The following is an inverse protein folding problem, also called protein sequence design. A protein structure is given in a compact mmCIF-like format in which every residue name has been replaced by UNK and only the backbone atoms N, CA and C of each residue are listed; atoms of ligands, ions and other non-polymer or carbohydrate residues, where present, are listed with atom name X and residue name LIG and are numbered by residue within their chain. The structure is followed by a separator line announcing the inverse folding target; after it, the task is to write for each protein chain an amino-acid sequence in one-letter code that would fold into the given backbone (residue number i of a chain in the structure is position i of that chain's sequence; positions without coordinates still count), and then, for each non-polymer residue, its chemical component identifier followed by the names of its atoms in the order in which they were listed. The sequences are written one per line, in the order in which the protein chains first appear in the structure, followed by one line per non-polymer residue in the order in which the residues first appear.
data_IF_974038770690
#
_entry.id   IF_974038770690
#
_cell.length_a   1.000
_cell.length_b   1.000
_cell.length_c   1.000
_cell.angle_alpha   90.00
_cell.angle_beta   90.00
_cell.angle_gamma   90.00
#
_symmetry.space_group_name_H-M   'P 1'
#
loop_
_entity.id
_entity.type
_entity.pdbx_description
1 polymer ?
#
# COMPACT_ATOMS: atom_id res chain seq x y z
N UNK A 1 -20.48 -41.72 -5.23
CA UNK A 1 -21.11 -43.16 -3.59
C UNK A 1 -20.64 -42.05 -2.68
N UNK A 2 -21.68 -41.68 -1.87
CA UNK A 2 -21.65 -40.99 -0.46
C UNK A 2 -20.39 -41.41 0.37
N UNK A 3 -19.54 -40.95 0.81
CA UNK A 3 -18.70 -41.10 1.76
C UNK A 3 -19.28 -41.42 3.29
N UNK A 4 -19.32 -43.00 3.84
CA UNK A 4 -19.67 -42.64 5.42
C UNK A 4 -19.13 -41.83 6.31
N UNK A 5 -19.88 -41.61 7.05
CA UNK A 5 -19.12 -40.34 8.11
C UNK A 5 -17.89 -40.43 8.90
N UNK A 6 -17.25 -41.34 8.94
CA UNK A 6 -16.38 -41.93 9.53
C UNK A 6 -15.04 -41.81 8.36
N UNK A 7 -15.39 -41.92 6.94
CA UNK A 7 -14.83 -42.01 5.93
C UNK A 7 -14.45 -40.68 5.61
N UNK A 8 -15.53 -40.04 5.29
CA UNK A 8 -15.76 -38.17 5.46
C UNK A 8 -14.78 -37.46 6.48
N UNK A 9 -15.18 -37.81 7.43
CA UNK A 9 -13.93 -37.22 8.09
C UNK A 9 -12.48 -37.26 8.58
N UNK A 10 -12.67 -38.37 8.39
CA UNK A 10 -10.47 -39.41 8.05
C UNK A 10 -10.04 -38.63 6.50
N UNK A 11 -10.98 -38.42 5.32
CA UNK A 11 -11.01 -37.58 4.43
C UNK A 11 -10.81 -36.22 4.45
N UNK A 12 -11.52 -35.68 5.20
CA UNK A 12 -11.84 -33.98 5.94
C UNK A 12 -10.11 -34.03 6.62
N UNK A 13 -9.63 -34.80 7.36
CA UNK A 13 -8.67 -34.46 8.40
C UNK A 13 -7.03 -34.73 7.80
N UNK A 14 -7.15 -36.12 7.36
CA UNK A 14 -5.85 -35.99 6.55
C UNK A 14 -6.00 -35.23 5.13
N UNK A 15 -6.73 -34.24 4.34
CA UNK A 15 -6.44 -33.71 3.49
C UNK A 15 -6.67 -31.79 3.81
N UNK A 16 -6.73 -31.70 5.28
CA UNK A 16 -7.43 -30.32 5.45
C UNK A 16 -6.06 -29.51 5.40
N UNK A 17 -5.39 -29.52 4.78
CA UNK A 17 -4.35 -28.57 3.68
C UNK A 17 -4.38 -28.19 3.26
N UNK A 18 -4.16 -29.36 2.51
CA UNK A 18 -4.48 -29.19 0.95
C UNK A 18 -5.77 -28.26 0.46
N UNK A 19 -7.10 -28.71 1.28
CA UNK A 19 -7.92 -28.75 1.08
C UNK A 19 -8.27 -27.09 1.07
N UNK A 20 -7.59 -26.17 2.07
CA UNK A 20 -7.37 -25.13 2.65
C UNK A 20 -6.95 -23.97 1.80
N UNK A 21 -5.69 -24.96 0.82
CA UNK A 21 -4.94 -24.22 -0.17
C UNK A 21 -5.91 -24.41 -1.79
N UNK A 22 -6.55 -25.68 -2.02
CA UNK A 22 -7.21 -25.66 -3.20
C UNK A 22 -8.46 -24.14 -3.20
N UNK A 23 -9.09 -24.81 -1.89
CA UNK A 23 -10.45 -23.55 -1.37
C UNK A 23 -10.02 -22.08 -1.41
N UNK A 24 -8.58 -21.74 -0.90
CA UNK A 24 -8.25 -20.60 -1.29
C UNK A 24 -7.95 -20.22 -2.19
N UNK A 25 -7.14 -21.15 -3.54
CA UNK A 25 -6.98 -20.70 -4.71
C UNK A 25 -7.99 -20.51 -5.96
N UNK A 26 -9.08 -21.16 -5.40
CA UNK A 26 -10.29 -21.45 -6.26
C UNK A 26 -11.23 -19.95 -5.66
N UNK A 27 -10.98 -19.45 -4.68
CA UNK A 27 -11.73 -17.96 -4.10
C UNK A 27 -10.48 -16.73 -4.49
N UNK A 28 -9.38 -17.13 -4.90
CA UNK A 28 -8.84 -15.82 -5.58
C UNK A 28 -9.37 -15.81 -7.21
N UNK A 29 -10.44 -16.39 -7.86
CA UNK A 29 -11.01 -16.12 -8.77
C UNK A 29 -11.61 -14.27 -8.79
N UNK A 30 -11.01 -13.62 -9.77
CA UNK A 30 -11.49 -12.43 -10.05
C UNK A 30 -13.34 -11.98 -9.80
N UNK A 31 -13.78 -12.69 -10.40
CA UNK A 31 -14.73 -12.53 -10.48
C UNK A 31 -15.94 -11.96 -9.88
N UNK A 32 -15.82 -12.98 -8.65
CA UNK A 32 -16.27 -12.65 -7.29
C UNK A 32 -16.05 -11.50 -6.40
N UNK A 33 -14.98 -11.41 -6.91
CA UNK A 33 -13.96 -10.29 -5.57
C UNK A 33 -15.10 -8.75 -6.18
N UNK A 34 -14.83 -8.85 -7.34
CA UNK A 34 -15.52 -7.19 -7.30
C UNK A 34 -16.99 -6.94 -7.34
N UNK A 35 -17.83 -7.82 -7.25
CA UNK A 35 -19.36 -7.84 -6.75
C UNK A 35 -19.39 -7.49 -5.49
N UNK A 36 -18.26 -7.91 -4.68
CA UNK A 36 -18.10 -7.47 -2.75
C UNK A 36 -17.65 -5.64 -2.51
N UNK A 37 -16.85 -5.72 -3.98
CA UNK A 37 -16.30 -4.26 -4.04
C UNK A 37 -17.00 -3.19 -4.22
N UNK A 38 -17.65 -3.82 -5.26
CA UNK A 38 -18.79 -2.85 -5.68
C UNK A 38 -20.15 -2.47 -4.67
N UNK A 39 -20.37 -2.95 -3.28
CA UNK A 39 -21.02 -3.00 -2.70
C UNK A 39 -20.67 -2.27 -1.23
N UNK A 40 -19.08 -2.10 -1.07
CA UNK A 40 -18.34 -1.16 0.03
C UNK A 40 -19.28 0.20 0.33
N UNK A 41 -19.21 1.04 1.19
CA UNK A 41 -19.42 2.05 1.89
C UNK A 41 -18.43 2.72 1.49
N UNK A 42 -18.65 4.11 0.20
CA UNK A 42 -17.69 5.26 0.36
C UNK A 42 -18.40 6.12 1.32
N UNK A 43 -17.15 7.17 1.73
CA UNK A 43 -17.15 8.01 2.53
C UNK A 43 -16.08 9.16 1.40
N UNK A 44 -16.91 10.41 1.02
CA UNK A 44 -15.97 11.65 1.20
C UNK A 44 -15.01 11.60 1.90
N UNK A 45 -13.55 11.62 1.58
CA UNK A 45 -12.08 11.88 1.69
C UNK A 45 -12.05 13.13 1.78
N UNK A 46 -11.67 13.69 3.06
CA UNK A 46 -10.89 14.91 3.17
C UNK A 46 -9.55 15.12 4.09
N UNK A 47 -8.30 15.11 3.95
CA UNK A 47 -7.24 15.88 4.76
C UNK A 47 -7.76 16.20 6.43
N UNK A 48 -7.07 15.47 7.18
CA UNK A 48 -7.78 16.11 8.65
C UNK A 48 -7.11 17.76 8.30
N UNK A 49 -7.58 18.10 9.56
CA UNK A 49 -7.28 19.84 9.74
C UNK A 49 -5.97 19.45 10.36
N UNK A 50 -5.80 18.52 11.63
CA UNK A 50 -4.40 18.67 12.33
C UNK A 50 -4.30 16.76 12.42
N UNK A 51 -2.81 16.98 12.37
CA UNK A 51 -2.56 15.31 12.66
C UNK A 51 -1.37 15.37 13.96
N UNK A 52 -1.38 14.24 14.50
CA UNK A 52 0.09 14.31 15.35
C UNK A 52 0.97 13.15 14.94
N UNK A 53 2.43 14.16 14.95
CA UNK A 53 3.08 13.09 14.50
C UNK A 53 4.54 13.09 15.76
N UNK A 54 5.22 11.82 15.88
CA UNK A 54 6.10 11.38 16.59
C UNK A 54 7.06 12.51 15.64
N UNK A 55 7.94 12.70 16.68
CA UNK A 55 9.39 13.58 16.17
C UNK A 55 10.44 13.44 16.92
N UNK A 56 11.28 14.13 16.80
CA UNK A 56 13.05 13.38 17.14
C UNK A 56 13.93 14.65 16.84
N UNK A 57 14.55 14.96 17.93
CA UNK A 57 15.39 16.27 17.93
C UNK A 57 16.52 15.61 16.77
N UNK A 58 16.77 17.00 15.99
CA UNK A 58 17.60 17.13 14.98
C UNK A 58 18.85 17.60 14.72
N UNK A 59 19.97 17.58 14.61
CA UNK A 59 20.91 18.89 14.95
C UNK A 59 20.62 20.08 14.10
N UNK A 60 20.56 19.97 13.19
CA UNK A 60 19.81 21.05 12.48
C UNK A 60 17.96 21.11 11.91
N UNK A 61 17.37 21.82 12.47
CA UNK A 61 15.88 22.01 11.81
C UNK A 61 15.39 22.49 10.87
N UNK A 62 14.65 21.69 9.85
CA UNK A 62 14.30 22.46 8.61
C UNK A 62 13.41 21.98 8.05
N UNK A 63 12.27 23.33 7.82
CA UNK A 63 11.18 22.70 7.18
C UNK A 63 10.78 22.10 6.32
N UNK A 64 10.04 21.57 6.44
CA UNK A 64 9.57 20.58 4.72
C UNK A 64 8.22 21.02 4.34
N UNK A 65 8.34 22.06 3.64
CA UNK A 65 7.81 23.29 2.97
C UNK A 65 6.22 22.34 2.17
N UNK A 66 6.49 21.08 1.14
CA UNK A 66 5.53 20.41 0.55
C UNK A 66 4.49 19.51 1.64
N UNK A 67 4.82 19.18 3.01
CA UNK A 67 3.75 18.93 3.75
C UNK A 67 2.65 19.53 3.31
N UNK A 68 1.59 19.18 3.79
CA UNK A 68 -0.46 19.54 4.03
C UNK A 68 -0.11 20.35 5.03
N UNK A 69 0.56 20.03 6.31
CA UNK A 69 0.77 20.64 7.42
C UNK A 69 1.54 21.18 7.80
N UNK A 70 1.35 22.84 8.39
CA UNK A 70 1.87 23.64 8.83
C UNK A 70 3.21 23.53 9.49
N UNK A 71 4.18 24.00 9.79
CA UNK A 71 5.26 23.22 11.27
C UNK A 71 5.87 21.84 10.71
N UNK A 72 5.24 21.18 9.52
CA UNK A 72 6.38 19.88 9.62
C UNK A 72 7.64 19.76 8.94
N UNK A 73 8.85 19.68 9.85
CA UNK A 73 10.03 19.91 9.35
C UNK A 73 10.39 18.57 9.12
N UNK A 74 11.73 18.37 9.76
CA UNK A 74 12.95 16.83 9.17
C UNK A 74 13.07 16.37 10.65
N UNK A 75 12.19 16.97 11.27
CA UNK A 75 12.05 16.24 12.70
C UNK A 75 11.17 15.37 12.70
N UNK A 76 10.34 15.19 11.91
CA UNK A 76 9.11 13.86 12.12
C UNK A 76 9.98 12.75 11.06
N UNK A 77 10.94 12.86 9.99
CA UNK A 77 10.89 12.14 9.31
C UNK A 77 12.19 10.94 10.01
N UNK A 78 12.83 10.98 10.97
CA UNK A 78 13.91 10.14 11.34
C UNK A 78 13.43 8.69 12.03
N UNK A 79 13.99 7.48 11.79
CA UNK A 79 13.81 6.26 12.57
C UNK A 79 12.81 6.03 13.53
N UNK A 80 13.24 6.92 14.65
CA UNK A 80 12.75 7.12 15.97
C UNK A 80 11.14 7.20 15.99
N UNK A 81 10.87 8.31 14.74
CA UNK A 81 9.78 8.78 14.81
C UNK A 81 8.89 7.85 13.75
N UNK A 82 9.54 6.13 13.73
CA UNK A 82 8.71 5.20 13.44
C UNK A 82 8.38 4.99 11.95
N UNK A 83 9.18 6.18 10.45
CA UNK A 83 9.20 5.79 9.41
C UNK A 83 10.71 5.32 9.02
N UNK A 84 10.22 4.32 7.71
CA UNK A 84 10.85 2.96 7.30
C UNK A 84 11.58 4.04 6.38
N UNK A 85 12.85 3.57 5.93
CA UNK A 85 13.69 3.99 5.14
C UNK A 85 13.14 4.54 4.08
N UNK A 86 12.31 3.50 3.10
CA UNK A 86 11.60 3.92 1.94
C UNK A 86 10.28 5.35 2.27
N UNK A 87 10.32 5.59 3.11
CA UNK A 87 8.83 6.52 3.72
C UNK A 87 10.18 8.14 3.88
N UNK A 88 11.34 7.47 4.88
CA UNK A 88 12.05 8.97 4.67
C UNK A 88 12.98 9.23 3.26
N UNK A 89 13.17 8.15 2.55
CA UNK A 89 13.69 8.51 1.42
C UNK A 89 12.71 9.58 0.46
N UNK A 90 11.30 8.82 0.23
CA UNK A 90 10.14 8.86 -0.51
C UNK A 90 9.73 10.67 0.17
N UNK A 91 9.45 10.94 1.33
CA UNK A 91 9.56 12.39 1.88
C UNK A 91 10.38 13.19 1.33
N UNK A 92 12.01 13.12 1.29
CA UNK A 92 13.07 13.79 1.18
C UNK A 92 13.24 14.25 -0.40
N UNK A 93 12.64 13.26 -1.41
CA UNK A 93 12.37 13.39 -2.78
C UNK A 93 11.22 14.28 -3.36
N UNK A 94 10.45 13.80 -2.52
CA UNK A 94 9.01 14.99 -2.93
C UNK A 94 9.55 16.19 -2.45
N UNK A 95 10.15 16.66 -1.30
CA UNK A 95 10.41 17.85 -0.68
C UNK A 95 10.93 18.66 -2.38
N UNK A 96 11.89 17.88 -2.55
CA UNK A 96 13.20 18.14 -4.12
C UNK A 96 12.35 18.55 -4.88
N UNK A 97 11.62 17.15 -5.36
CA UNK A 97 11.33 17.14 -6.57
C UNK A 97 9.70 18.66 -7.21
N UNK A 98 10.43 19.15 -8.38
CA UNK A 98 9.82 20.84 -8.28
C UNK A 98 8.21 20.29 -9.22
N UNK A 99 7.64 18.67 -9.71
CA UNK A 99 6.59 18.27 -9.89
C UNK A 99 5.29 18.43 -8.80
N UNK A 100 6.27 18.57 -7.92
CA UNK A 100 5.35 17.87 -6.75
C UNK A 100 4.86 18.72 -5.68
N UNK A 101 3.44 19.41 -5.61
CA UNK A 101 3.20 20.40 -5.27
C UNK A 101 2.78 20.19 -3.87
N UNK A 102 2.00 19.57 -3.33
CA UNK A 102 1.88 18.88 -1.40
C UNK A 102 1.99 17.34 -1.67
N UNK A 103 2.66 16.76 -0.51
CA UNK A 103 2.48 15.87 0.31
C UNK A 103 1.73 15.57 1.54
N UNK A 104 0.72 14.51 1.48
CA UNK A 104 0.12 14.26 3.02
C UNK A 104 0.62 12.46 2.82
N UNK A 105 0.81 12.25 4.14
CA UNK A 105 1.25 11.33 5.00
C UNK A 105 0.12 10.52 5.56
N UNK A 106 -0.63 9.76 5.12
CA UNK A 106 -2.09 9.34 5.33
C UNK A 106 -1.82 8.22 6.74
N UNK A 107 -2.88 7.61 7.80
CA UNK A 107 -3.03 7.51 8.74
C UNK A 107 -3.32 6.10 8.39
N UNK A 108 -2.40 5.02 9.58
CA UNK A 108 -2.82 3.66 9.40
C UNK A 108 -4.22 2.46 9.87
N UNK A 109 -5.27 3.72 10.24
CA UNK A 109 -5.96 3.26 10.80
C UNK A 109 -7.22 4.28 11.17
N UNK A 110 -8.26 3.95 10.72
CA UNK A 110 -9.62 5.39 11.21
C UNK A 110 -10.36 5.60 10.10
N UNK A 111 -11.63 6.14 10.68
CA UNK A 111 -12.49 6.63 9.46
C UNK A 111 -12.16 7.59 9.11
N UNK A 112 -11.15 8.25 9.54
CA UNK A 112 -10.59 9.89 8.98
C UNK A 112 -9.63 9.49 7.48
N UNK A 113 -8.88 8.60 8.29
CA UNK A 113 -8.02 8.44 7.30
C UNK A 113 -8.67 7.68 5.89
N UNK A 114 -7.97 7.96 4.44
CA UNK A 114 -8.11 7.25 3.10
C UNK A 114 -7.78 5.61 3.45
N UNK A 115 -9.12 5.07 2.84
CA UNK A 115 -8.61 2.95 3.07
C UNK A 115 -9.42 2.88 1.94
N UNK A 116 -8.87 1.77 1.37
CA UNK A 116 -9.04 1.14 0.55
C UNK A 116 -9.70 -0.45 0.39
N UNK A 117 -11.03 -0.32 0.08
CA UNK A 117 -11.56 -2.05 0.63
C UNK A 117 -10.89 -3.00 -0.16
N UNK A 118 -11.05 -3.94 0.36
CA UNK A 118 -9.87 -5.36 -0.70
C UNK A 118 -10.09 -5.97 0.11
N UNK A 119 -10.57 -7.59 -0.74
CA UNK A 119 -11.48 -8.78 -0.38
C UNK A 119 -10.42 -9.96 -0.47
N UNK A 120 -10.05 -10.89 0.80
CA UNK A 120 -9.02 -11.62 0.52
C UNK A 120 -9.95 -13.31 -0.27
N UNK A 121 -9.14 -13.86 -0.09
CA UNK A 121 -9.39 -15.40 -0.32
C UNK A 121 -10.66 -15.99 0.30
N UNK A 122 -11.53 -15.77 1.52
CA UNK A 122 -12.09 -16.03 2.04
C UNK A 122 -13.31 -15.44 2.50
N UNK A 123 -13.56 -13.55 1.34
CA UNK A 123 -14.54 -13.11 1.18
C UNK A 123 -14.57 -12.22 2.19
N UNK A 124 -13.31 -12.17 3.14
CA UNK A 124 -13.28 -11.16 4.70
C UNK A 124 -12.39 -9.76 3.95
N UNK A 125 -13.52 -8.94 3.72
CA UNK A 125 -13.47 -7.32 3.70
C UNK A 125 -11.92 -7.14 4.80
N UNK A 126 -11.00 -6.08 4.18
CA UNK A 126 -10.13 -5.79 4.55
C UNK A 126 -9.96 -4.39 3.86
N UNK A 127 -9.19 -3.63 4.96
CA UNK A 127 -9.19 -1.97 4.89
C UNK A 127 -7.61 -2.20 4.09
N UNK A 128 -6.87 -1.60 3.28
CA UNK A 128 -5.68 -0.97 2.73
C UNK A 128 -5.68 0.49 2.91
N UNK A 129 -4.54 0.92 3.94
CA UNK A 129 -4.40 2.55 4.24
C UNK A 129 -3.31 2.79 3.14
N UNK A 130 -3.28 3.59 2.11
CA UNK A 130 -2.04 3.66 1.45
C UNK A 130 -1.14 4.66 1.94
N UNK A 131 0.26 4.87 1.74
CA UNK A 131 1.57 5.79 2.50
C UNK A 131 0.66 7.53 1.95
N UNK A 132 0.88 7.73 0.99
CA UNK A 132 0.30 8.62 0.83
C UNK A 132 -0.05 9.27 -0.22
N UNK A 133 -0.79 10.56 -0.37
CA UNK A 133 -1.31 12.07 -1.49
C UNK A 133 -0.52 12.05 -1.75
N UNK A 134 -0.24 12.57 -2.63
CA UNK A 134 0.49 13.28 -3.40
C UNK A 134 -0.47 13.99 -4.56
N UNK A 135 -0.26 15.49 -4.44
CA UNK A 135 -0.77 16.32 -5.86
C UNK A 135 0.27 16.85 -6.50
N UNK A 136 0.60 16.67 -8.23
CA UNK A 136 1.49 17.35 -8.47
C UNK A 136 1.26 18.45 -9.64
N UNK A 137 2.02 19.54 -9.98
CA UNK A 137 2.12 20.65 -10.55
C UNK A 137 0.87 20.61 -11.58
N UNK A 138 1.20 19.61 -12.49
CA UNK A 138 0.38 19.67 -13.89
C UNK A 138 -1.29 18.80 -12.84
N UNK A 139 -1.82 19.01 -11.95
CA UNK A 139 -2.94 18.72 -11.41
C UNK A 139 -3.42 17.12 -10.65
N UNK A 140 -2.15 16.04 -11.66
CA UNK A 140 -2.60 15.15 -11.05
C UNK A 140 -2.64 14.94 -9.73
N UNK A 141 -3.07 13.58 -9.08
CA UNK A 141 -3.47 13.46 -7.76
C UNK A 141 -2.96 12.09 -7.99
N UNK A 142 -1.91 11.55 -6.80
CA UNK A 142 -1.10 10.25 -6.83
C UNK A 142 -1.64 9.62 -5.55
N UNK A 143 -1.65 7.98 -5.52
CA UNK A 143 -1.46 7.74 -4.26
C UNK A 143 -0.24 6.73 -4.22
N UNK A 144 0.53 7.07 -3.27
CA UNK A 144 1.52 5.86 -2.98
C UNK A 144 1.31 4.79 -1.83
N UNK A 145 1.83 3.84 -2.20
CA UNK A 145 2.29 2.75 -1.21
C UNK A 145 3.88 2.68 -0.80
N UNK A 146 4.47 3.21 0.19
CA UNK A 146 5.83 2.64 0.38
C UNK A 146 6.09 1.14 1.27
N UNK A 147 7.22 0.66 0.62
CA UNK A 147 7.56 -0.81 1.10
C UNK A 147 8.34 -0.46 1.81
N UNK A 148 8.75 -1.02 3.23
CA UNK A 148 9.63 -0.96 4.60
C UNK A 148 10.76 -2.27 3.61
N UNK A 149 12.04 -2.30 3.94
CA UNK A 149 13.53 -3.08 3.64
C UNK A 149 12.67 -4.05 3.82
N UNK A 150 13.14 -5.17 2.88
CA UNK A 150 12.92 -6.65 2.63
C UNK A 150 13.41 -7.40 4.48
N UNK A 151 12.82 -8.02 5.33
CA UNK A 151 13.35 -8.42 6.37
C UNK A 151 13.40 -10.35 6.20
N UNK A 152 14.83 -10.65 5.67
CA UNK A 152 14.72 -11.98 5.05
C UNK A 152 13.67 -13.21 6.26
N UNK A 153 13.01 -13.44 5.27
CA UNK A 153 11.94 -14.27 6.02
C UNK A 153 10.68 -14.35 5.36
N UNK A 154 10.32 -14.57 3.71
CA UNK A 154 9.07 -14.64 3.25
C UNK A 154 8.65 -15.69 3.54
N UNK A 155 7.23 -15.73 3.86
CA UNK A 155 6.11 -16.83 3.39
C UNK A 155 4.91 -16.71 2.46
N UNK A 156 4.79 -17.46 1.60
CA UNK A 156 3.69 -17.59 0.45
C UNK A 156 2.67 -16.69 1.06
N UNK A 157 2.10 -16.89 1.93
CA UNK A 157 1.08 -16.13 2.34
C UNK A 157 1.12 -14.28 2.57
N UNK A 158 2.44 -14.06 2.80
CA UNK A 158 2.50 -12.67 2.73
C UNK A 158 2.72 -12.38 1.52
N UNK A 159 3.36 -12.61 0.18
CA UNK A 159 3.51 -12.47 -1.32
C UNK A 159 1.94 -12.61 -1.52
N UNK A 160 1.03 -12.79 -1.61
CA UNK A 160 -0.49 -12.82 -1.98
C UNK A 160 -1.23 -11.71 -1.57
N UNK A 161 -0.80 -11.19 0.02
CA UNK A 161 -1.34 -10.54 0.48
C UNK A 161 -1.33 -9.16 -0.27
N UNK A 162 0.29 -9.27 -0.49
CA UNK A 162 0.97 -7.54 -1.43
C UNK A 162 -0.12 -7.91 -2.60
N UNK A 163 0.01 -8.60 -3.65
CA UNK A 163 -0.36 -8.97 -4.71
C UNK A 163 -2.12 -8.37 -4.80
N UNK A 164 -2.64 -8.99 -3.49
CA UNK A 164 -4.19 -8.80 -3.41
C UNK A 164 -4.29 -6.94 -3.36
N UNK A 165 -3.23 -6.77 -2.48
CA UNK A 165 -3.12 -5.05 -1.83
C UNK A 165 -2.72 -4.14 -3.31
N UNK A 166 -1.58 -4.49 -4.31
CA UNK A 166 -1.57 -4.00 -5.12
C UNK A 166 -2.66 -4.00 -6.39
N UNK A 167 -3.29 -5.08 -7.09
CA UNK A 167 -4.43 -4.85 -7.52
C UNK A 167 -5.73 -4.30 -6.58
N UNK A 168 -6.04 -4.56 -6.33
CA UNK A 168 -7.47 -3.40 -5.54
C UNK A 168 -7.29 -1.78 -5.29
N UNK A 169 -5.45 -1.96 -5.66
CA UNK A 169 -4.62 -0.20 -5.34
C UNK A 169 -4.77 0.36 -6.89
N UNK A 170 -4.31 -0.84 -7.50
CA UNK A 170 -4.75 -0.49 -9.47
C UNK A 170 -6.46 -0.36 -9.76
N UNK A 171 -7.00 -1.08 -9.50
CA UNK A 171 -8.61 -0.83 -9.45
C UNK A 171 -8.91 0.15 -8.75
N UNK A 172 -8.82 0.93 -7.73
CA UNK A 172 -9.12 1.93 -6.72
C UNK A 172 -8.69 3.33 -7.63
N UNK A 173 -7.08 3.17 -8.39
CA UNK A 173 -6.97 4.24 -8.85
C UNK A 173 -7.50 4.33 -10.39
N UNK A 174 -7.55 3.60 -10.79
CA UNK A 174 -8.85 3.41 -12.28
C UNK A 174 -10.34 3.94 -12.35
N UNK A 175 -10.75 3.40 -11.21
CA UNK A 175 -11.83 3.54 -10.87
C UNK A 175 -12.20 5.48 -10.65
N UNK A 176 -10.86 5.89 -9.63
CA UNK A 176 -11.32 7.92 -9.40
C UNK A 176 -10.62 7.98 -10.07
N UNK A 177 -10.04 7.73 -11.30
CA UNK A 177 -8.83 8.28 -12.32
C UNK A 177 -7.99 8.93 -11.93
N UNK A 178 -6.80 8.44 -10.46
CA UNK A 178 -5.99 8.96 -9.85
C UNK A 178 -4.53 8.04 -10.42
N UNK A 179 -3.26 8.74 -10.24
CA UNK A 179 -2.30 8.20 -10.54
C UNK A 179 -2.21 7.73 -9.09
N UNK A 180 -1.12 6.25 -8.93
CA UNK A 180 -0.76 5.20 -8.42
C UNK A 180 0.63 4.34 -8.59
N UNK A 181 1.22 4.28 -7.47
CA UNK A 181 1.93 3.24 -7.66
C UNK A 181 2.63 2.87 -6.18
N UNK A 182 3.53 1.23 -6.14
CA UNK A 182 4.37 0.74 -5.24
C UNK A 182 5.55 1.49 -5.07
N UNK A 183 6.07 2.15 -4.24
CA UNK A 183 7.47 2.74 -4.48
C UNK A 183 8.23 2.03 -3.15
N UNK A 184 9.45 1.78 -3.97
CA UNK A 184 10.72 0.67 -2.70
C UNK A 184 12.28 1.56 -3.37
N UNK A 185 12.83 1.25 -2.05
CA UNK A 185 14.19 1.63 -2.31
C UNK A 185 15.12 0.74 -2.53
N UNK A 186 16.08 0.73 -3.38
CA UNK A 186 17.52 -0.01 -3.44
C UNK A 186 18.48 1.03 -3.62
N UNK A 187 19.11 0.56 -2.62
CA UNK A 187 20.66 0.75 -1.87
C UNK A 187 20.36 2.48 -1.99
N UNK A 188 19.01 3.06 -1.70
CA UNK A 188 18.77 3.99 -0.59
C UNK A 188 18.44 4.53 -2.09
N UNK A 189 18.27 4.42 -3.66
CA UNK A 189 17.62 4.94 -4.95
C UNK A 189 16.03 4.36 -4.89
N UNK A 190 14.87 5.03 -4.96
CA UNK A 190 13.61 5.04 -5.35
C UNK A 190 13.06 4.52 -6.38
N UNK A 191 12.54 3.38 -6.59
CA UNK A 191 11.79 2.73 -7.88
C UNK A 191 10.06 2.34 -7.60
N UNK A 192 9.70 2.76 -8.77
CA UNK A 192 7.97 3.19 -8.93
C UNK A 192 7.38 1.84 -9.74
N UNK A 193 7.03 1.05 -9.14
CA UNK A 193 5.99 0.24 -9.95
C UNK A 193 4.48 0.66 -9.40
N UNK A 194 3.74 0.62 -10.89
CA UNK A 194 2.57 0.65 -11.30
C UNK A 194 1.67 -0.26 -12.46
N UNK A 195 2.36 -1.33 -12.65
CA UNK A 195 1.69 -1.86 -13.77
C UNK A 195 1.47 -3.55 -13.57
N UNK A 196 2.44 -4.43 -13.11
CA UNK A 196 2.34 -5.56 -12.63
C UNK A 196 3.09 -5.79 -11.12
N UNK A 197 2.48 -6.53 -10.43
CA UNK A 197 3.34 -6.95 -8.84
C UNK A 197 4.08 -7.97 -9.47
N UNK A 198 5.46 -7.64 -9.08
CA UNK A 198 6.62 -8.74 -8.66
C UNK A 198 7.17 -8.42 -7.61
N UNK A 199 7.60 -9.80 -7.40
CA UNK A 199 8.17 -9.44 -5.68
C UNK A 199 9.65 -8.96 -5.84
N UNK A 200 10.64 -9.77 -7.24
CA UNK A 200 11.82 -9.80 -7.69
C UNK A 200 11.67 -8.21 -8.33
N UNK A 201 12.42 -7.12 -7.99
CA UNK A 201 12.96 -5.60 -8.57
C UNK A 201 13.92 -6.27 -9.29
N UNK A 202 14.26 -6.47 -9.87
CA UNK A 202 15.21 -7.06 -11.14
C UNK A 202 14.41 -6.73 -12.77
N UNK A 203 13.01 -6.82 -12.80
CA UNK A 203 12.41 -6.81 -13.56
C UNK A 203 11.90 -5.18 -14.15
N UNK A 204 12.02 -4.98 -15.46
CA UNK A 204 11.66 -3.83 -16.03
C UNK A 204 10.21 -2.71 -15.49
N UNK A 205 9.60 -3.54 -14.75
CA UNK A 205 8.09 -2.94 -14.38
C UNK A 205 8.66 -1.88 -12.79
N UNK A 206 9.51 -1.96 -12.41
CA UNK A 206 9.95 -0.80 -11.73
C UNK A 206 11.27 -0.04 -12.10
N UNK A 207 10.29 1.16 -12.51
CA UNK A 207 11.50 2.27 -12.50
C UNK A 207 11.74 3.02 -12.24
N UNK A 208 13.05 3.90 -12.12
CA UNK A 208 13.36 5.03 -10.77
C UNK A 208 12.27 6.63 -11.04
N UNK A 209 11.85 6.72 -9.54
CA UNK A 209 11.18 7.13 -9.21
C UNK A 209 11.19 8.98 -10.12
N UNK A 210 11.98 9.07 -10.03
CA UNK A 210 12.67 10.31 -10.78
C UNK A 210 12.00 10.64 -12.74
N UNK A 211 11.78 9.14 -12.91
CA UNK A 211 11.43 9.33 -14.30
C UNK A 211 10.09 9.62 -14.47
N UNK A 212 9.44 9.52 -13.62
CA UNK A 212 8.01 9.43 -13.64
C UNK A 212 7.62 10.79 -12.42
N UNK A 213 8.24 11.23 -11.74
CA UNK A 213 8.09 12.84 -10.79
C UNK A 213 9.29 13.34 -11.06
N UNK A 214 9.47 14.52 -11.33
CA UNK A 214 10.37 15.63 -11.42
C UNK A 214 10.72 16.75 -11.02
#
# INVERSE_FOLDING_TARGET
MALDTSDFYAFIINNIQKLKEEFREIMATQNKQLSFIENAKTVEFRIPETELYKYTEVKQVKPMIKNVYEGYTNEFLPSEARKSTSERLFERFCEKADSVEWVYKNGDSGQQYLSIVYVNGIRKQWLFYPDYIIKTTDENIWIIETKGGMQAGHTKNIDRQVENKFNAFKEYAKKYNLHWGFVHDIDEELYINNTIYTEDMSGDNWIPLDDVLK
#
